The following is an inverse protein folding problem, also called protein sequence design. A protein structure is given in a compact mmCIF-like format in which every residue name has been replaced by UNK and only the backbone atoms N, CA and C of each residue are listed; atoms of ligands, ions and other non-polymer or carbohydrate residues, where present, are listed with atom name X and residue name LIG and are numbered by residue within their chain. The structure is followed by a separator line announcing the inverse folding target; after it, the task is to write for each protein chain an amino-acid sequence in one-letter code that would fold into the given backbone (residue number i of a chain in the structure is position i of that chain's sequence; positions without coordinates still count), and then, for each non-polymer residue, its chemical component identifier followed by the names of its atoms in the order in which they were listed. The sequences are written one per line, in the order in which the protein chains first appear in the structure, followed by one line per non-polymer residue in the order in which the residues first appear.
data_IF_249269018834
#
_entry.id   IF_249269018834
#
_cell.length_a   1.000
_cell.length_b   1.000
_cell.length_c   1.000
_cell.angle_alpha   90.00
_cell.angle_beta   90.00
_cell.angle_gamma   90.00
#
_symmetry.space_group_name_H-M   'P 1'
#
loop_
_entity.id
_entity.type
_entity.pdbx_description
1 polymer ?
#
# COMPACT_ATOMS: atom_id res chain seq x y z
N UNK A 1 17.77 5.28 27.21
CA UNK A 1 18.84 5.69 27.95
C UNK A 1 19.17 6.92 26.75
N UNK A 2 19.46 8.09 27.42
CA UNK A 2 19.76 9.47 26.63
C UNK A 2 21.57 9.31 26.65
N UNK A 3 21.92 9.76 25.34
CA UNK A 3 23.55 10.17 25.43
C UNK A 3 24.36 9.26 26.28
N UNK A 4 23.86 7.91 26.76
CA UNK A 4 24.88 6.71 27.61
C UNK A 4 26.17 6.90 27.69
N UNK A 5 26.67 6.55 26.49
CA UNK A 5 28.01 6.56 25.70
C UNK A 5 28.48 8.24 24.95
N UNK A 6 27.93 9.22 24.93
CA UNK A 6 28.03 10.10 23.75
C UNK A 6 29.46 10.44 24.43
N UNK A 7 30.28 11.01 23.39
CA UNK A 7 32.09 11.60 23.29
C UNK A 7 32.54 10.21 24.04
N UNK A 8 32.48 9.18 23.97
CA UNK A 8 33.25 7.97 24.46
C UNK A 8 34.09 7.87 23.17
N UNK A 9 35.37 8.34 23.36
CA UNK A 9 36.37 7.85 21.91
C UNK A 9 36.78 7.06 21.98
N UNK A 10 36.92 6.35 23.18
CA UNK A 10 37.47 4.96 23.25
C UNK A 10 36.66 3.93 23.09
N UNK A 11 35.17 3.69 22.60
CA UNK A 11 34.20 2.93 22.85
C UNK A 11 34.58 2.31 21.50
N UNK A 12 35.24 1.22 21.37
CA UNK A 12 34.86 0.56 19.93
C UNK A 12 34.07 -0.42 19.77
N UNK A 13 33.30 -1.47 20.25
CA UNK A 13 31.87 -2.24 20.51
C UNK A 13 31.11 -1.35 21.46
N UNK A 14 30.11 -1.69 20.99
CA UNK A 14 28.80 -2.25 22.18
C UNK A 14 27.48 -3.02 21.94
N UNK A 15 27.06 -3.78 22.43
CA UNK A 15 26.39 -4.80 22.61
C UNK A 15 25.08 -4.88 23.05
N UNK A 16 23.81 -4.66 22.53
CA UNK A 16 22.92 -5.12 23.72
C UNK A 16 21.91 -6.56 22.94
N UNK A 17 22.35 -7.75 23.12
CA UNK A 17 22.18 -9.08 22.74
C UNK A 17 20.75 -9.66 23.57
N UNK A 18 19.93 -8.74 23.97
CA UNK A 18 19.02 -9.14 24.96
C UNK A 18 17.52 -7.72 25.07
N UNK A 19 18.11 -6.49 24.18
CA UNK A 19 17.43 -5.80 24.19
C UNK A 19 16.18 -5.60 22.81
N UNK A 20 14.75 -5.94 23.60
CA UNK A 20 13.91 -6.65 22.21
C UNK A 20 13.16 -5.22 21.82
N UNK A 21 12.89 -4.28 22.67
CA UNK A 21 12.20 -3.21 22.39
C UNK A 21 12.67 -2.19 22.54
N UNK A 22 12.64 -0.86 22.64
CA UNK A 22 13.02 0.65 22.60
C UNK A 22 11.08 1.11 22.66
N UNK A 23 10.78 0.76 23.84
CA UNK A 23 9.49 1.95 23.82
C UNK A 23 9.71 3.42 24.71
N UNK A 24 8.61 4.04 25.04
CA UNK A 24 9.04 5.79 25.53
C UNK A 24 8.51 6.57 24.33
N UNK A 25 7.83 7.34 24.33
CA UNK A 25 8.05 8.64 23.73
C UNK A 25 9.53 9.70 23.82
N UNK A 26 9.89 9.75 22.41
CA UNK A 26 11.36 10.32 22.16
C UNK A 26 12.38 9.75 23.35
N UNK A 27 13.53 9.40 22.55
CA UNK A 27 14.78 8.97 23.41
C UNK A 27 14.76 7.51 23.98
N UNK A 28 14.49 6.43 23.62
CA UNK A 28 15.03 5.10 23.80
C UNK A 28 16.33 4.74 23.74
N UNK A 29 17.33 5.48 22.73
CA UNK A 29 18.43 5.12 22.34
C UNK A 29 18.88 6.77 21.70
N UNK A 30 18.75 7.59 22.04
CA UNK A 30 18.72 9.02 21.19
C UNK A 30 19.64 9.08 21.69
N UNK A 31 20.84 9.49 21.06
CA UNK A 31 22.19 9.73 20.74
C UNK A 31 23.20 9.02 21.70
N UNK A 32 22.28 8.14 21.74
CA UNK A 32 23.27 6.88 22.78
C UNK A 32 25.02 6.85 22.72
N UNK A 33 25.31 6.74 21.23
CA UNK A 33 26.81 6.53 21.48
C UNK A 33 26.99 7.50 20.30
N UNK A 34 26.64 9.18 19.94
CA UNK A 34 26.80 10.00 19.35
C UNK A 34 28.43 10.24 19.38
N UNK A 35 29.36 10.75 18.69
CA UNK A 35 30.84 11.26 18.88
C UNK A 35 31.59 9.86 19.56
N UNK A 36 31.25 8.95 19.37
CA UNK A 36 32.28 7.90 19.37
C UNK A 36 32.97 7.19 18.02
N UNK A 37 33.73 7.99 18.19
CA UNK A 37 34.74 8.41 16.94
C UNK A 37 35.79 7.11 16.43
N UNK A 38 35.56 6.32 17.32
CA UNK A 38 36.46 4.87 17.04
C UNK A 38 35.32 3.26 17.40
N UNK A 39 33.85 3.98 17.17
CA UNK A 39 33.19 2.83 17.32
C UNK A 39 32.82 2.46 16.18
N UNK A 40 33.04 1.11 16.23
CA UNK A 40 33.16 -0.22 15.15
C UNK A 40 32.11 -1.19 14.74
N UNK A 41 31.88 -1.83 16.34
CA UNK A 41 30.60 -2.79 15.88
C UNK A 41 29.32 -2.09 17.10
N UNK A 42 28.40 -2.66 16.89
CA UNK A 42 27.11 -2.25 17.18
C UNK A 42 26.26 -3.58 17.04
N UNK A 43 25.90 -4.08 18.38
CA UNK A 43 25.34 -5.72 18.16
C UNK A 43 23.57 -4.93 18.47
N UNK A 44 22.68 -4.88 17.94
CA UNK A 44 20.87 -4.98 18.28
C UNK A 44 20.33 -6.14 17.44
N UNK A 45 20.67 -7.07 17.27
CA UNK A 45 20.23 -8.10 16.39
C UNK A 45 18.46 -8.13 17.29
N UNK A 46 18.72 -8.66 18.73
CA UNK A 46 17.17 -8.84 19.19
C UNK A 46 16.62 -7.87 19.30
N UNK A 47 16.67 -6.79 18.44
CA UNK A 47 15.50 -5.50 18.60
C UNK A 47 14.23 -6.13 17.59
N UNK A 48 13.46 -5.78 18.35
CA UNK A 48 12.02 -5.85 17.26
C UNK A 48 10.81 -4.90 17.45
N UNK A 49 11.48 -4.00 18.07
CA UNK A 49 10.13 -3.62 18.47
C UNK A 49 11.00 -1.62 18.95
N UNK A 50 10.06 -0.53 18.31
CA UNK A 50 10.63 0.61 17.58
C UNK A 50 9.93 1.58 18.02
N UNK A 51 9.51 2.35 18.91
CA UNK A 51 8.64 3.90 18.76
C UNK A 51 9.67 4.90 18.13
N UNK A 52 8.77 6.44 18.35
CA UNK A 52 8.76 7.48 17.30
C UNK A 52 10.73 7.73 17.82
N UNK A 53 11.37 8.21 17.23
CA UNK A 53 12.81 8.32 17.26
C UNK A 53 13.73 7.84 18.51
N UNK A 54 13.65 6.11 18.50
CA UNK A 54 14.31 5.37 19.16
C UNK A 54 15.58 5.42 18.74
N UNK A 55 15.82 5.51 17.75
CA UNK A 55 17.60 5.36 17.34
C UNK A 55 18.00 6.79 17.00
N UNK A 56 17.09 7.69 17.17
CA UNK A 56 17.77 8.74 16.78
C UNK A 56 18.78 9.81 17.14
N UNK A 57 19.69 9.89 15.82
CA UNK A 57 21.05 10.45 16.15
C UNK A 57 22.00 9.55 16.77
N UNK A 58 21.64 8.28 16.95
CA UNK A 58 22.20 7.52 18.00
C UNK A 58 23.92 6.80 17.99
N UNK A 59 24.44 6.90 16.42
CA UNK A 59 25.53 6.54 15.96
C UNK A 59 26.03 7.80 15.85
N UNK A 60 26.00 9.06 15.55
CA UNK A 60 26.13 10.36 14.99
C UNK A 60 27.43 10.28 15.17
N UNK A 61 28.28 10.73 13.85
CA UNK A 61 29.93 10.91 14.06
C UNK A 61 30.22 10.20 14.53
N UNK A 62 30.21 8.57 14.68
CA UNK A 62 31.06 7.36 14.76
C UNK A 62 31.76 6.75 13.55
N UNK A 63 32.90 7.82 13.44
CA UNK A 63 33.58 7.66 11.50
C UNK A 63 33.93 6.32 11.69
N UNK A 64 34.18 5.05 12.51
CA UNK A 64 34.96 3.96 12.07
C UNK A 64 33.43 2.97 12.08
N UNK A 65 32.09 3.22 12.45
CA UNK A 65 30.80 2.46 12.03
C UNK A 65 30.85 2.19 10.33
N UNK A 66 31.34 1.14 9.67
CA UNK A 66 31.12 0.33 8.31
C UNK A 66 29.96 -0.13 8.29
N UNK A 67 28.99 -1.18 9.74
CA UNK A 67 28.10 -1.82 9.04
C UNK A 67 27.67 -1.88 10.47
N UNK A 68 25.83 -1.63 9.98
CA UNK A 68 24.68 -1.68 11.15
C UNK A 68 24.31 -2.72 10.58
N UNK A 69 23.51 -3.95 11.50
CA UNK A 69 22.08 -4.80 10.88
C UNK A 69 21.25 -5.14 12.04
N UNK A 70 20.03 -5.00 11.33
CA UNK A 70 18.73 -5.29 12.67
C UNK A 70 18.34 -6.42 11.61
N UNK A 71 18.52 -7.60 12.01
CA UNK A 71 18.12 -8.99 11.24
C UNK A 71 16.77 -8.97 12.06
N UNK A 72 16.30 -8.63 13.79
CA UNK A 72 14.92 -9.34 13.89
C UNK A 72 13.86 -7.91 13.99
N UNK A 73 14.05 -7.13 12.81
CA UNK A 73 12.90 -6.32 12.83
C UNK A 73 12.22 -6.97 11.87
N UNK A 74 10.67 -6.73 11.87
CA UNK A 74 9.37 -7.19 11.14
C UNK A 74 8.62 -6.04 10.43
N UNK A 75 7.44 -5.94 9.88
CA UNK A 75 6.06 -4.77 9.50
C UNK A 75 5.46 -4.65 10.44
N UNK A 76 5.50 -4.53 11.76
CA UNK A 76 4.99 -5.03 13.13
C UNK A 76 5.96 -3.90 14.01
N UNK A 77 7.44 -3.76 13.58
CA UNK A 77 8.22 -3.41 14.76
C UNK A 77 8.16 -1.83 14.98
N UNK A 78 7.49 -0.94 13.97
CA UNK A 78 7.47 0.29 13.67
C UNK A 78 6.23 1.07 14.08
N UNK A 79 5.10 -0.17 14.81
CA UNK A 79 3.99 1.20 15.17
C UNK A 79 3.83 2.43 13.88
N UNK A 80 2.92 3.13 14.61
CA UNK A 80 2.35 3.99 13.58
C UNK A 80 3.78 5.42 13.28
N UNK A 81 4.90 4.65 13.57
CA UNK A 81 5.88 6.25 13.24
C UNK A 81 6.83 5.53 12.20
N UNK A 82 7.25 6.76 11.57
CA UNK A 82 8.36 6.56 10.22
C UNK A 82 9.86 8.03 10.49
N UNK A 83 9.87 7.80 11.99
CA UNK A 83 11.34 8.79 12.07
C UNK A 83 11.85 8.33 13.20
N UNK A 84 11.92 6.59 13.61
CA UNK A 84 12.69 5.64 14.48
C UNK A 84 14.59 6.03 14.25
N UNK A 85 14.91 6.59 12.82
CA UNK A 85 16.20 6.32 12.38
C UNK A 85 16.17 7.83 12.35
N UNK A 86 15.68 9.08 12.72
CA UNK A 86 15.97 9.97 12.43
C UNK A 86 17.48 10.76 12.48
N UNK A 87 18.32 10.97 11.59
CA UNK A 87 19.85 11.28 11.57
C UNK A 87 20.44 10.35 12.32
N UNK A 88 20.41 8.84 12.47
CA UNK A 88 20.76 7.92 12.87
C UNK A 88 22.20 7.86 12.95
N UNK A 89 22.43 8.09 11.56
CA UNK A 89 24.39 8.22 10.57
C UNK A 89 24.79 9.20 10.45
N UNK A 90 24.09 10.51 10.94
CA UNK A 90 24.34 11.86 10.42
C UNK A 90 26.22 11.84 11.34
N UNK A 91 26.84 12.67 9.45
CA UNK A 91 28.17 12.71 9.76
C UNK A 91 28.98 11.35 10.06
N UNK A 92 28.60 10.00 9.75
CA UNK A 92 29.06 8.68 8.77
C UNK A 92 29.48 8.52 7.71
N UNK A 93 30.21 8.03 7.33
CA UNK A 93 30.48 7.82 5.65
C UNK A 93 30.74 6.34 5.48
N UNK A 94 30.51 5.87 4.09
CA UNK A 94 30.34 4.35 3.87
C UNK A 94 29.79 3.06 4.75
N UNK A 95 28.88 3.33 5.32
CA UNK A 95 28.53 2.78 6.36
C UNK A 95 27.27 1.76 5.96
N UNK A 96 27.70 0.47 5.65
CA UNK A 96 26.45 -0.54 5.11
C UNK A 96 25.43 -0.70 5.91
N UNK A 97 23.52 -0.55 5.54
CA UNK A 97 22.91 -0.75 6.57
C UNK A 97 22.17 -1.83 6.58
N UNK A 98 21.98 -3.25 7.16
CA UNK A 98 21.40 -4.00 6.66
C UNK A 98 19.88 -4.41 7.68
N UNK A 99 18.87 -4.60 6.40
CA UNK A 99 17.52 -4.93 7.12
C UNK A 99 16.75 -5.77 6.80
N UNK A 100 15.96 -6.74 7.16
CA UNK A 100 15.36 -8.43 6.74
C UNK A 100 14.68 -7.70 5.40
N UNK A 101 14.42 -8.19 4.44
CA UNK A 101 13.61 -8.19 2.87
C UNK A 101 11.79 -7.56 3.13
N UNK A 102 11.65 -8.74 4.74
CA UNK A 102 10.38 -8.40 4.60
C UNK A 102 9.93 -7.07 4.92
N UNK A 103 10.69 -5.97 5.23
CA UNK A 103 10.29 -4.50 5.59
C UNK A 103 10.46 -4.05 4.60
N UNK A 104 11.35 -3.94 3.83
CA UNK A 104 11.35 -3.43 2.48
C UNK A 104 9.97 -2.04 2.38
N UNK A 105 8.77 -2.94 1.82
CA UNK A 105 7.72 -1.94 1.84
C UNK A 105 7.24 -0.95 2.96
N UNK A 106 7.36 -1.47 4.16
CA UNK A 106 7.59 -0.60 5.37
C UNK A 106 8.16 0.74 4.93
N UNK A 107 9.57 0.85 5.07
CA UNK A 107 10.32 1.68 5.30
C UNK A 107 11.20 2.38 4.35
N UNK A 108 10.79 1.47 2.67
CA UNK A 108 11.48 1.64 1.45
C UNK A 108 11.70 3.41 0.93
N UNK A 109 10.58 3.62 1.46
CA UNK A 109 9.60 5.38 1.05
C UNK A 109 9.83 6.28 2.46
N UNK A 110 10.81 5.71 3.85
CA UNK A 110 10.92 6.71 4.62
C UNK A 110 12.36 7.69 4.33
N UNK A 111 11.76 9.03 4.43
CA UNK A 111 12.60 10.06 4.30
C UNK A 111 14.26 9.74 4.51
N UNK A 112 13.89 8.97 6.32
CA UNK A 112 15.24 8.59 6.75
C UNK A 112 16.38 7.56 5.67
N UNK A 113 15.29 6.40 5.52
CA UNK A 113 16.13 5.52 4.21
C UNK A 113 16.45 6.25 3.01
N UNK A 114 16.06 6.94 2.48
CA UNK A 114 16.37 7.66 1.31
C UNK A 114 17.27 8.94 1.28
N UNK A 115 17.32 9.19 2.76
CA UNK A 115 18.59 9.90 2.99
C UNK A 115 19.52 9.19 3.58
N UNK A 116 19.62 7.86 3.66
CA UNK A 116 20.89 6.90 4.00
C UNK A 116 21.07 7.54 5.46
N UNK A 117 20.20 7.55 6.38
CA UNK A 117 20.06 7.89 7.56
C UNK A 117 20.66 9.20 8.29
N UNK A 118 20.76 9.86 7.52
CA UNK A 118 21.63 11.08 7.35
C UNK A 118 23.22 11.21 7.21
N UNK A 119 23.39 9.47 6.70
CA UNK A 119 25.53 9.24 6.34
C UNK A 119 25.32 9.43 5.11
N UNK A 120 26.75 9.77 4.95
CA UNK A 120 27.15 10.35 3.37
C UNK A 120 27.53 8.61 2.90
N UNK A 121 27.18 8.62 1.62
CA UNK A 121 27.47 6.74 0.70
C UNK A 121 27.23 5.98 1.88
N UNK A 122 25.81 6.24 2.10
CA UNK A 122 25.38 5.16 3.23
C UNK A 122 24.58 3.77 1.88
N UNK A 123 25.22 2.43 2.34
CA UNK A 123 24.95 1.53 1.79
C UNK A 123 23.18 0.99 2.15
N UNK A 124 22.34 0.58 1.80
CA UNK A 124 21.29 -0.32 2.12
C UNK A 124 21.31 -1.03 1.67
N UNK A 125 21.02 -2.10 2.39
CA UNK A 125 20.44 -3.60 2.01
C UNK A 125 19.55 -4.55 2.46
N UNK A 126 18.74 -4.76 1.34
CA UNK A 126 17.68 -5.67 2.18
C UNK A 126 18.16 -6.74 2.30
N UNK A 127 18.10 -7.59 3.40
CA UNK A 127 19.33 -8.76 3.28
C UNK A 127 17.69 -9.78 2.95
N UNK A 128 17.99 -10.81 2.10
CA UNK A 128 17.08 -11.77 1.94
C UNK A 128 17.75 -13.14 2.95
N UNK A 129 17.10 -13.15 3.88
CA UNK A 129 17.12 -14.72 4.51
C UNK A 129 15.84 -14.82 3.99
N UNK A 130 15.40 -14.93 2.82
CA UNK A 130 14.09 -15.64 1.68
C UNK A 130 14.50 -16.91 1.45
N UNK A 131 13.47 -17.30 1.20
CA UNK A 131 13.35 -18.68 0.70
C UNK A 131 13.79 -18.53 -0.62
N UNK A 132 13.97 -18.70 -1.85
CA UNK A 132 14.00 -18.71 -3.12
C UNK A 132 13.01 -19.93 -3.52
N UNK A 133 11.76 -19.24 -4.54
CA UNK A 133 10.97 -20.51 -5.30
C UNK A 133 10.94 -20.58 -6.29
N UNK A 134 11.02 -21.21 -7.25
CA UNK A 134 11.14 -21.93 -8.38
C UNK A 134 9.95 -22.88 -8.65
N UNK A 135 8.54 -22.01 -9.15
CA UNK A 135 7.50 -22.77 -9.63
C UNK A 135 7.45 -23.16 -10.93
N UNK A 136 7.27 -24.72 -11.41
CA UNK A 136 7.44 -25.59 -12.64
C UNK A 136 6.09 -26.14 -12.49
N UNK A 137 5.46 -25.57 -13.65
CA UNK A 137 4.40 -25.90 -13.88
C UNK A 137 3.78 -26.67 -15.22
N UNK A 138 2.86 -27.09 -15.18
CA UNK A 138 2.69 -28.04 -16.21
C UNK A 138 1.68 -27.33 -17.30
N UNK A 139 1.42 -26.22 -16.55
CA UNK A 139 0.11 -25.46 -18.06
C UNK A 139 0.90 -24.22 -17.80
N UNK A 140 0.88 -23.25 -18.79
CA UNK A 140 1.35 -21.92 -19.40
C UNK A 140 0.12 -21.11 -19.15
N UNK A 141 0.79 -20.22 -19.35
CA UNK A 141 0.52 -18.68 -18.68
C UNK A 141 -0.14 -19.05 -17.82
N UNK A 142 0.65 -18.90 -16.80
CA UNK A 142 -0.14 -19.01 -15.15
C UNK A 142 0.13 -17.53 -14.51
N UNK A 143 -0.78 -17.39 -13.35
CA UNK A 143 -0.28 -16.10 -12.49
C UNK A 143 -0.24 -16.67 -11.39
N UNK A 144 0.68 -16.35 -10.53
CA UNK A 144 1.20 -16.81 -8.95
C UNK A 144 0.98 -15.35 -8.29
N UNK A 145 0.21 -15.89 -6.58
CA UNK A 145 0.69 -14.86 -6.06
C UNK A 145 1.05 -15.82 -4.81
N UNK A 146 1.86 -15.29 -4.10
CA UNK A 146 2.42 -16.14 -2.38
C UNK A 146 2.40 -15.29 -1.06
N UNK A 147 1.94 -15.35 -0.79
CA UNK A 147 1.57 -14.07 0.49
C UNK A 147 0.94 -12.86 0.47
N UNK A 148 0.26 -12.77 -0.60
CA UNK A 148 -0.79 -11.92 -1.12
C UNK A 148 0.49 -10.89 -1.95
N UNK A 149 1.34 -11.32 -2.63
CA UNK A 149 2.26 -10.70 -3.65
C UNK A 149 2.21 -11.41 -5.27
N UNK A 150 1.89 -10.72 -6.09
CA UNK A 150 1.99 -11.29 -7.40
C UNK A 150 2.97 -11.35 -7.87
N UNK A 151 3.65 -12.45 -8.35
CA UNK A 151 4.58 -12.64 -9.20
C UNK A 151 4.86 -12.61 -11.05
N UNK A 152 5.24 -11.90 -11.36
CA UNK A 152 5.36 -11.74 -12.94
C UNK A 152 6.15 -12.59 -13.76
N UNK A 153 6.61 -13.65 -12.89
CA UNK A 153 8.06 -14.52 -13.17
C UNK A 153 7.34 -15.93 -12.42
N UNK A 154 8.17 -16.88 -13.66
CA UNK A 154 7.76 -18.35 -12.38
C UNK A 154 8.87 -18.65 -11.21
N UNK A 155 9.88 -17.46 -10.77
CA UNK A 155 10.36 -17.61 -9.71
C UNK A 155 10.22 -16.22 -9.08
N UNK A 156 10.52 -16.36 -7.65
CA UNK A 156 10.86 -15.05 -6.35
C UNK A 156 11.39 -15.55 -5.40
N UNK A 157 10.60 -14.80 -4.68
CA UNK A 157 11.47 -14.95 -2.83
C UNK A 157 10.06 -14.67 -2.13
N UNK A 158 10.06 -15.35 -1.30
CA UNK A 158 9.41 -15.23 0.01
C UNK A 158 9.92 -15.60 1.52
N UNK A 159 9.55 -15.03 2.32
CA UNK A 159 9.75 -15.02 3.74
C UNK A 159 9.88 -16.27 4.23
N UNK A 160 10.82 -16.59 5.05
CA UNK A 160 11.01 -18.29 5.79
C UNK A 160 9.35 -18.61 6.38
N UNK A 161 9.10 -19.69 6.62
CA UNK A 161 7.93 -20.10 7.74
C UNK A 161 7.20 -21.17 7.06
N UNK A 162 5.83 -21.22 7.07
CA UNK A 162 4.37 -21.48 6.49
C UNK A 162 4.06 -20.36 5.02
N UNK A 163 3.93 -20.37 4.28
CA UNK A 163 3.55 -19.79 2.95
C UNK A 163 2.50 -20.08 2.48
N UNK A 164 1.35 -19.65 1.77
CA UNK A 164 -0.03 -19.48 1.36
C UNK A 164 0.55 -19.05 -0.09
N UNK A 165 0.50 -20.06 -1.09
CA UNK A 165 0.33 -19.76 -2.23
C UNK A 165 -0.75 -19.83 -3.25
N UNK A 166 -1.32 -18.98 -4.43
CA UNK A 166 -2.01 -19.52 -5.63
C UNK A 166 -1.58 -19.26 -6.54
N UNK A 167 -2.03 -20.52 -7.62
CA UNK A 167 -1.63 -20.55 -8.54
C UNK A 167 -3.07 -20.66 -9.49
N UNK A 168 -2.88 -19.36 -10.87
CA UNK A 168 -4.43 -19.14 -11.70
C UNK A 168 -3.72 -19.87 -13.21
N UNK A 169 -4.13 -20.66 -13.94
CA UNK A 169 -4.60 -21.11 -15.11
C UNK A 169 -5.33 -20.43 -15.85
N UNK A 170 -5.10 -19.44 -17.03
CA UNK A 170 -5.77 -18.53 -17.28
C UNK A 170 -6.62 -19.18 -18.62
N UNK A 171 -5.76 -19.88 -18.98
CA UNK A 171 -6.27 -20.95 -20.00
C UNK A 171 -7.41 -22.01 -19.77
N UNK A 172 -7.40 -22.24 -18.69
CA UNK A 172 -8.27 -23.94 -18.61
C UNK A 172 -9.22 -23.15 -16.77
N UNK A 173 -9.07 -21.59 -16.83
CA UNK A 173 -10.17 -21.05 -15.50
C UNK A 173 -9.93 -22.31 -14.13
N UNK A 174 -8.62 -22.13 -14.07
CA UNK A 174 -8.42 -23.65 -12.59
C UNK A 174 -7.73 -22.43 -12.17
N UNK A 175 -8.08 -22.31 -10.75
CA UNK A 175 -7.00 -21.93 -9.43
C UNK A 175 -6.74 -23.06 -8.02
N UNK A 176 -5.36 -23.20 -8.09
CA UNK A 176 -4.89 -23.94 -7.30
C UNK A 176 -4.15 -23.16 -5.84
N UNK A 177 -5.34 -23.88 -4.59
CA UNK A 177 -4.09 -23.10 -3.51
C UNK A 177 -3.61 -23.83 -2.71
N UNK A 178 -2.93 -23.71 -2.53
CA UNK A 178 -1.61 -24.38 -1.16
C UNK A 178 -1.26 -23.65 -0.44
N UNK A 179 -0.24 -24.65 0.70
CA UNK A 179 0.80 -24.17 1.80
C UNK A 179 1.84 -24.45 1.60
N UNK A 180 2.87 -24.17 1.81
CA UNK A 180 4.28 -24.78 1.85
C UNK A 180 4.34 -24.57 3.14
N UNK A 181 4.50 -25.52 4.16
CA UNK A 181 4.94 -25.39 5.38
C UNK A 181 6.92 -25.55 5.82
N UNK A 182 6.79 -24.92 6.78
CA UNK A 182 8.27 -24.87 6.84
C UNK A 182 9.56 -24.77 6.52
N UNK A 183 9.48 -23.29 5.49
CA UNK A 183 10.39 -23.41 4.28
C UNK A 183 11.79 -22.69 5.43
N UNK A 184 12.84 -23.02 4.96
CA UNK A 184 13.81 -22.60 5.84
C UNK A 184 14.75 -21.43 5.31
N UNK A 185 15.09 -20.61 5.90
CA UNK A 185 16.07 -19.24 5.49
C UNK A 185 16.65 -19.95 4.59
N UNK A 186 17.46 -19.09 3.35
CA UNK A 186 18.59 -19.43 2.16
C UNK A 186 18.51 -20.99 2.06
N UNK A 187 17.00 -21.34 1.46
CA UNK A 187 17.04 -23.03 0.51
C UNK A 187 16.10 -22.21 -0.38
N UNK A 188 16.58 -22.73 -1.65
CA UNK A 188 15.85 -22.74 -3.15
C UNK A 188 14.34 -24.24 -2.78
N UNK A 189 13.50 -23.93 -3.51
CA UNK A 189 12.72 -24.59 -3.47
C UNK A 189 11.83 -24.52 -4.89
N UNK A 190 12.01 -26.05 -5.57
CA UNK A 190 11.35 -26.16 -6.82
C UNK A 190 10.01 -26.81 -6.56
N UNK A 191 8.88 -25.94 -6.30
CA UNK A 191 7.58 -26.15 -6.37
C UNK A 191 6.55 -27.01 -7.73
N UNK A 192 6.56 -28.04 -7.90
CA UNK A 192 5.39 -28.84 -8.57
C UNK A 192 4.53 -28.46 -9.04
N UNK A 193 4.17 -27.25 -9.57
CA UNK A 193 2.52 -27.33 -9.49
C UNK A 193 1.65 -28.17 -10.16
N UNK A 194 1.00 -28.38 -9.81
CA UNK A 194 0.04 -29.79 -10.57
C UNK A 194 -1.33 -29.50 -11.05
N UNK A 195 -1.81 -28.90 -11.61
CA UNK A 195 -2.99 -28.74 -11.97
C UNK A 195 -4.41 -30.36 -12.36
N UNK A 196 -3.87 -31.22 -12.56
CA UNK A 196 -4.24 -32.90 -12.47
C UNK A 196 -5.31 -33.08 -10.83
N UNK A 197 -5.11 -32.69 -10.35
CA UNK A 197 -5.33 -32.99 -9.25
C UNK A 197 -7.33 -32.83 -8.78
N UNK A 198 -7.98 -33.20 -8.19
CA UNK A 198 -9.29 -33.21 -7.74
C UNK A 198 -9.98 -31.39 -7.63
N UNK A 199 -10.62 -31.32 -8.78
CA UNK A 199 -11.30 -30.09 -8.70
C UNK A 199 -12.75 -30.20 -8.25
N UNK A 200 -12.88 -28.70 -7.44
CA UNK A 200 -14.21 -28.21 -6.89
C UNK A 200 -14.05 -27.27 -7.71
N UNK A 201 -15.88 -27.34 -7.79
CA UNK A 201 -16.26 -26.07 -8.55
C UNK A 201 -16.59 -25.34 -7.68
N UNK A 202 -16.80 -23.58 -7.94
CA UNK A 202 -17.19 -22.89 -6.86
C UNK A 202 -18.35 -22.19 -8.49
N UNK A 203 -19.47 -21.77 -7.87
CA UNK A 203 -20.93 -21.62 -8.16
C UNK A 203 -21.00 -20.25 -7.58
N UNK A 204 -20.91 -19.19 -8.30
CA UNK A 204 -21.60 -17.53 -7.58
C UNK A 204 -22.94 -17.59 -8.54
N UNK A 205 -24.06 -17.60 -7.81
CA UNK A 205 -25.23 -17.30 -8.90
C UNK A 205 -25.76 -15.77 -8.18
N UNK A 206 -26.12 -15.00 -9.56
CA UNK A 206 -26.41 -13.70 -9.38
C UNK A 206 -27.69 -13.78 -9.75
N UNK A 207 -27.91 -15.09 -10.49
CA UNK A 207 -29.31 -15.19 -11.48
C UNK A 207 -29.14 -13.50 -12.70
N UNK A 208 -28.41 -12.84 -12.62
CA UNK A 208 -28.42 -11.84 -14.05
C UNK A 208 -27.17 -11.99 -15.22
N UNK A 209 -27.09 -12.32 -15.95
CA UNK A 209 -26.16 -12.72 -17.00
C UNK A 209 -25.77 -11.61 -17.66
N UNK A 210 -24.28 -11.58 -18.02
CA UNK A 210 -23.60 -10.51 -18.92
C UNK A 210 -22.99 -9.90 -17.79
N UNK A 211 -23.02 -9.90 -16.45
CA UNK A 211 -22.30 -8.81 -15.26
C UNK A 211 -20.48 -9.19 -15.38
N UNK A 212 -19.70 -8.51 -15.25
CA UNK A 212 -18.41 -8.40 -14.84
C UNK A 212 -18.25 -9.11 -13.42
N UNK A 213 -17.86 -10.42 -12.98
CA UNK A 213 -17.79 -10.91 -11.77
C UNK A 213 -16.46 -11.24 -11.76
N UNK A 214 -15.73 -10.84 -10.77
CA UNK A 214 -14.23 -11.32 -10.89
C UNK A 214 -13.99 -11.52 -9.02
N UNK A 215 -13.28 -12.93 -9.06
CA UNK A 215 -12.80 -13.88 -8.05
C UNK A 215 -11.88 -13.39 -7.62
N UNK A 216 -11.03 -13.11 -6.19
CA UNK A 216 -9.96 -13.18 -5.84
C UNK A 216 -9.24 -14.29 -5.07
N UNK A 217 -7.87 -14.53 -4.90
CA UNK A 217 -7.52 -15.46 -4.35
C UNK A 217 -6.25 -14.82 -3.67
N UNK A 218 -5.91 -14.41 -2.52
CA UNK A 218 -4.99 -13.51 -2.37
C UNK A 218 -5.42 -12.36 -2.98
N UNK A 219 -4.34 -11.52 -3.13
CA UNK A 219 -4.36 -10.19 -4.67
C UNK A 219 -4.29 -11.16 -6.01
N UNK A 220 -4.49 -12.14 -6.29
CA UNK A 220 -5.06 -12.82 -7.75
C UNK A 220 -6.20 -12.06 -8.07
N UNK A 221 -6.30 -11.47 -9.33
CA UNK A 221 -7.79 -10.94 -10.12
C UNK A 221 -8.19 -11.83 -11.04
N UNK A 222 -9.14 -12.64 -10.46
CA UNK A 222 -9.40 -13.75 -11.62
C UNK A 222 -11.02 -13.51 -12.10
N UNK A 223 -10.60 -13.45 -13.27
CA UNK A 223 -12.21 -13.29 -14.10
C UNK A 223 -13.08 -14.76 -14.07
N UNK A 224 -14.72 -14.40 -13.62
CA UNK A 224 -15.16 -15.32 -13.27
C UNK A 224 -15.62 -15.55 -14.94
N UNK A 225 -16.22 -16.75 -14.75
CA UNK A 225 -16.47 -17.18 -16.36
C UNK A 225 -18.11 -17.65 -16.39
N UNK A 226 -19.18 -16.84 -16.64
CA UNK A 226 -20.32 -17.45 -16.78
C UNK A 226 -20.59 -18.74 -17.43
N UNK A 227 -21.38 -19.55 -16.92
CA UNK A 227 -21.86 -20.80 -17.69
C UNK A 227 -23.41 -20.81 -18.36
N UNK A 228 -23.94 -20.12 -17.48
CA UNK A 228 -25.59 -19.47 -17.69
C UNK A 228 -26.44 -19.26 -16.97
N UNK A 229 -26.82 -18.20 -17.20
CA UNK A 229 -28.20 -17.88 -16.36
C UNK A 229 -27.40 -17.27 -15.04
N UNK A 230 -26.60 -16.21 -15.25
CA UNK A 230 -25.69 -15.43 -14.12
C UNK A 230 -25.13 -16.51 -13.28
N UNK A 231 -24.67 -17.66 -13.47
CA UNK A 231 -23.87 -18.91 -12.72
C UNK A 231 -22.89 -18.61 -13.30
N UNK A 232 -21.63 -17.63 -12.71
CA UNK A 232 -20.39 -17.60 -12.33
C UNK A 232 -19.37 -18.64 -11.85
N UNK A 233 -18.59 -18.67 -12.70
CA UNK A 233 -17.81 -20.18 -12.06
C UNK A 233 -16.41 -19.94 -11.85
N UNK A 234 -15.62 -20.61 -11.05
CA UNK A 234 -14.45 -20.72 -10.59
C UNK A 234 -13.95 -22.19 -10.36
N UNK A 235 -13.39 -23.07 -11.20
CA UNK A 235 -12.69 -24.30 -10.59
C UNK A 235 -11.62 -23.94 -10.30
N UNK A 236 -11.65 -24.90 -8.58
CA UNK A 236 -10.46 -25.17 -7.63
C UNK A 236 -10.29 -26.23 -7.07
N UNK A 237 -8.48 -26.55 -7.24
CA UNK A 237 -8.02 -27.18 -6.64
C UNK A 237 -7.86 -26.44 -4.90
N UNK A 238 -8.34 -27.25 -3.81
CA UNK A 238 -7.78 -26.85 -2.53
C UNK A 238 -8.85 -26.77 -1.90
N UNK A 239 -8.76 -27.11 -0.54
CA UNK A 239 -10.00 -27.07 0.25
C UNK A 239 -9.86 -25.76 1.31
N UNK A 240 -10.52 -25.70 2.35
CA UNK A 240 -10.34 -24.46 3.68
C UNK A 240 -9.83 -23.51 3.60
N UNK A 241 -10.01 -22.64 2.20
CA UNK A 241 -9.41 -21.26 1.91
C UNK A 241 -10.61 -20.71 2.04
N UNK A 242 -10.53 -19.05 1.83
CA UNK A 242 -11.53 -18.04 1.24
C UNK A 242 -11.29 -17.02 -0.27
N UNK A 243 -12.52 -17.66 -0.40
CA UNK A 243 -12.00 -16.76 -2.01
C UNK A 243 -12.81 -15.42 -1.76
N UNK A 244 -12.61 -14.34 -2.12
CA UNK A 244 -13.28 -12.89 -2.01
C UNK A 244 -14.06 -12.70 -3.53
N UNK A 245 -14.94 -12.16 -3.97
CA UNK A 245 -15.38 -11.62 -5.28
C UNK A 245 -16.55 -10.67 -5.28
N UNK A 246 -16.44 -9.80 -6.43
CA UNK A 246 -16.48 -8.50 -6.87
C UNK A 246 -17.82 -8.72 -7.70
N UNK A 247 -18.95 -8.01 -7.93
CA UNK A 247 -19.47 -8.26 -8.58
C UNK A 247 -19.77 -6.82 -9.29
N UNK A 248 -19.36 -6.20 -10.58
CA UNK A 248 -20.08 -4.87 -11.07
C UNK A 248 -21.36 -5.15 -11.77
N UNK A 249 -22.03 -4.42 -10.88
CA UNK A 249 -23.68 -4.29 -11.54
C UNK A 249 -24.01 -3.26 -12.45
N UNK A 250 -22.73 -2.75 -13.21
CA UNK A 250 -22.91 -1.80 -14.09
C UNK A 250 -23.86 -0.79 -13.80
N UNK A 251 -24.61 -0.47 -14.87
CA UNK A 251 -25.08 1.26 -14.90
C UNK A 251 -27.14 0.25 -14.15
N UNK A 252 -27.25 -0.43 -14.37
CA UNK A 252 -28.44 -1.10 -14.10
C UNK A 252 -29.24 -1.70 -12.33
N UNK A 253 -27.81 -2.58 -12.29
CA UNK A 253 -28.27 -3.33 -10.62
C UNK A 253 -26.94 -2.49 -9.65
N UNK A 254 -27.26 -3.28 -8.51
CA UNK A 254 -26.04 -2.67 -7.24
C UNK A 254 -25.01 -3.95 -7.06
N UNK A 255 -23.97 -2.98 -6.94
CA UNK A 255 -22.58 -3.85 -7.27
C UNK A 255 -22.77 -4.72 -5.83
N UNK A 256 -21.63 -5.67 -5.73
CA UNK A 256 -21.89 -6.84 -4.47
C UNK A 256 -20.42 -7.29 -4.28
N UNK A 257 -19.93 -7.70 -3.05
CA UNK A 257 -18.74 -7.87 -2.60
C UNK A 257 -18.93 -9.53 -1.54
N UNK A 258 -18.05 -10.21 -1.61
CA UNK A 258 -18.25 -10.27 -0.12
C UNK A 258 -17.35 -12.00 -0.49
N UNK A 259 -17.15 -13.35 0.60
CA UNK A 259 -16.30 -14.28 0.65
C UNK A 259 -17.16 -15.32 0.49
N UNK A 260 -16.57 -16.41 -0.16
CA UNK A 260 -17.04 -17.50 -0.62
C UNK A 260 -15.87 -18.66 0.14
N UNK A 261 -16.47 -19.29 1.48
CA UNK A 261 -15.74 -20.18 2.55
C UNK A 261 -15.35 -21.56 1.43
N UNK A 262 -14.83 -22.43 1.30
CA UNK A 262 -14.22 -23.49 0.98
C UNK A 262 -14.50 -24.54 1.67
N UNK A 263 -15.61 -24.90 2.37
CA UNK A 263 -15.88 -25.94 3.41
C UNK A 263 -16.42 -26.53 2.51
N UNK A 264 -16.16 -27.60 1.76
CA UNK A 264 -16.46 -28.46 1.18
C UNK A 264 -16.08 -28.92 -0.17
N UNK A 265 -17.09 -29.75 -1.13
CA UNK A 265 -16.98 -29.89 -2.42
C UNK A 265 -18.37 -29.31 -3.29
N UNK A 266 -17.60 -28.59 -4.23
CA UNK A 266 -18.46 -28.33 -5.56
C UNK A 266 -19.90 -27.15 -4.37
N UNK A 267 -19.39 -25.92 -4.36
CA UNK A 267 -19.72 -24.78 -3.92
C UNK A 267 -20.49 -23.77 -4.75
N UNK A 268 -21.95 -23.68 -4.02
CA UNK A 268 -22.58 -22.58 -4.69
C UNK A 268 -23.21 -21.35 -3.42
N UNK A 269 -22.75 -20.27 -4.13
CA UNK A 269 -23.56 -19.10 -3.18
C UNK A 269 -24.29 -18.42 -4.17
N UNK A 270 -25.49 -17.46 -3.82
CA UNK A 270 -25.90 -16.84 -4.13
C UNK A 270 -25.74 -15.03 -4.01
N UNK A 271 -25.65 -14.50 -4.62
CA UNK A 271 -25.46 -13.35 -4.21
C UNK A 271 -26.66 -12.03 -4.38
N UNK A 272 -27.04 -11.07 -3.75
CA UNK A 272 -28.07 -11.00 -3.68
C UNK A 272 -27.77 -9.20 -4.33
N UNK A 273 -28.14 -8.98 -5.79
CA UNK A 273 -27.83 -7.91 -6.99
C UNK A 273 -29.56 -7.40 -6.80
N UNK A 274 -30.03 -5.97 -7.05
CA UNK A 274 -30.96 -5.59 -7.13
C UNK A 274 -30.94 -4.55 -8.42
N UNK A 275 -31.83 -4.03 -9.05
CA UNK A 275 -32.27 -2.97 -9.79
C UNK A 275 -31.71 -1.84 -9.31
N UNK A 276 -30.73 -0.89 -9.63
CA UNK A 276 -31.06 0.86 -9.41
C UNK A 276 -31.28 1.72 -10.55
N UNK A 277 -31.23 2.74 -9.84
CA UNK A 277 -31.42 3.88 -10.95
C UNK A 277 -30.40 4.83 -10.54
N UNK A 278 -29.59 5.05 -11.98
CA UNK A 278 -28.03 5.90 -11.68
C UNK A 278 -28.50 7.41 -11.55
N UNK A 279 -28.21 8.13 -10.16
CA UNK A 279 -28.25 9.72 -10.43
C UNK A 279 -27.25 10.78 -10.50
N UNK A 280 -27.21 11.31 -11.35
CA UNK A 280 -25.86 12.48 -11.25
C UNK A 280 -25.71 12.85 -10.10
N UNK A 281 -24.38 12.79 -9.44
CA UNK A 281 -24.29 13.60 -7.99
C UNK A 281 -23.91 15.21 -7.86
N UNK A 282 -24.55 15.80 -7.44
CA UNK A 282 -24.27 17.31 -6.55
C UNK A 282 -23.37 17.40 -5.50
N UNK A 283 -22.21 17.86 -5.84
CA UNK A 283 -21.08 17.85 -4.79
C UNK A 283 -22.05 19.16 -3.96
N UNK A 284 -22.02 18.62 -2.24
CA UNK A 284 -22.06 19.52 -1.45
C UNK A 284 -21.24 20.80 -1.02
N UNK A 285 -21.70 22.11 -0.64
CA UNK A 285 -20.31 22.75 -0.54
C UNK A 285 -20.29 22.54 0.84
N UNK A 286 -18.94 22.48 1.19
CA UNK A 286 -17.72 22.36 2.28
C UNK A 286 -17.52 23.44 2.85
N UNK A 287 -18.32 23.67 4.34
CA UNK A 287 -17.05 25.26 4.93
C UNK A 287 -16.24 24.48 6.18
N UNK A 288 -16.26 23.03 6.47
CA UNK A 288 -15.15 22.81 7.20
C UNK A 288 -14.08 21.56 6.32
N UNK A 289 -13.05 20.70 6.70
CA UNK A 289 -13.05 19.79 6.64
C UNK A 289 -13.80 18.44 7.67
N UNK A 290 -14.56 17.72 6.66
CA UNK A 290 -15.56 16.72 7.66
C UNK A 290 -14.54 15.46 7.93
N UNK A 291 -15.08 14.32 8.58
CA UNK A 291 -14.36 13.11 8.96
C UNK A 291 -15.01 12.24 7.69
N UNK A 292 -13.94 11.94 7.20
CA UNK A 292 -13.50 10.64 6.50
C UNK A 292 -14.22 9.23 6.53
N UNK A 293 -15.36 8.73 5.90
CA UNK A 293 -16.09 7.16 6.24
C UNK A 293 -17.43 7.51 7.38
N UNK A 294 -17.72 8.80 7.44
CA UNK A 294 -18.76 9.68 8.50
C UNK A 294 -20.16 9.71 7.29
N UNK A 295 -21.08 10.16 7.85
CA UNK A 295 -22.37 10.12 7.15
C UNK A 295 -23.22 11.34 5.86
N UNK A 296 -21.49 12.11 5.56
CA UNK A 296 -21.98 13.40 4.68
C UNK A 296 -20.56 13.09 3.93
N UNK A 297 -20.47 13.94 3.01
CA UNK A 297 -19.29 14.36 2.08
C UNK A 297 -18.10 14.70 3.11
N UNK A 298 -16.89 14.86 2.89
CA UNK A 298 -16.00 15.04 3.50
C UNK A 298 -14.73 15.04 2.72
N UNK A 299 -13.64 16.25 3.23
CA UNK A 299 -12.61 15.91 2.32
C UNK A 299 -11.45 16.11 3.58
N UNK A 300 -10.10 15.69 3.30
CA UNK A 300 -8.84 15.50 3.94
C UNK A 300 -7.68 15.45 2.96
N UNK A 301 -6.55 15.98 3.20
CA UNK A 301 -5.72 16.37 2.89
C UNK A 301 -4.10 15.86 3.84
N UNK A 302 -2.73 15.80 2.90
CA UNK A 302 -1.39 15.48 3.63
C UNK A 302 -0.85 16.85 2.99
N UNK A 303 0.12 17.55 3.54
CA UNK A 303 0.65 18.77 3.41
C UNK A 303 0.20 19.67 3.72
N UNK A 304 -0.85 20.09 4.12
CA UNK A 304 -1.93 21.38 4.67
C UNK A 304 -0.44 22.38 5.36
N UNK A 305 -0.27 23.56 4.67
CA UNK A 305 1.20 24.34 5.47
C UNK A 305 -0.26 25.42 6.47
N UNK A 306 -1.21 25.20 6.72
CA UNK A 306 -2.08 25.70 7.81
C UNK A 306 -3.93 25.40 7.87
N UNK A 307 -4.52 25.52 8.70
CA UNK A 307 -5.84 25.29 8.81
C UNK A 307 -6.74 25.95 7.86
N UNK A 308 -5.55 27.73 7.91
CA UNK A 308 -6.86 28.66 6.71
C UNK A 308 -6.45 28.33 5.47
N UNK A 309 -5.85 27.47 4.67
CA UNK A 309 -5.28 27.07 3.26
C UNK A 309 -6.52 25.42 3.51
N UNK A 310 -7.03 24.76 4.68
CA UNK A 310 -7.44 23.93 4.25
C UNK A 310 -8.25 23.32 3.29
N UNK A 311 -8.21 21.87 2.79
CA UNK A 311 -8.46 20.96 1.57
C UNK A 311 -10.18 21.45 1.13
N UNK A 312 -11.04 21.32 2.56
CA UNK A 312 -12.62 21.62 2.51
C UNK A 312 -12.83 23.06 1.29
N UNK A 313 -11.05 24.07 1.08
CA UNK A 313 -11.50 24.70 0.06
C UNK A 313 -11.88 24.50 -1.24
N UNK A 314 -11.06 23.70 -1.45
CA UNK A 314 -11.32 22.92 -3.22
C UNK A 314 -12.88 22.34 -3.38
N UNK A 315 -13.61 22.12 -2.54
CA UNK A 315 -15.09 22.01 -2.43
C UNK A 315 -16.05 23.08 -1.71
N UNK A 316 -15.87 23.98 -1.72
CA UNK A 316 -16.44 25.13 -0.73
C UNK A 316 -17.12 26.03 -2.05
N UNK A 317 -17.04 25.54 -3.25
CA UNK A 317 -17.50 26.50 -4.29
C UNK A 317 -17.45 27.94 -4.60
N UNK A 318 -16.02 28.14 -4.06
CA UNK A 318 -15.41 29.88 -4.03
C UNK A 318 -14.26 29.44 -4.45
N UNK A 319 -13.99 29.88 -5.80
CA UNK A 319 -13.08 29.45 -7.36
C UNK A 319 -12.06 30.87 -6.89
N UNK A 320 -12.19 31.79 -5.89
CA UNK A 320 -11.43 32.52 -5.41
C UNK A 320 -10.52 32.05 -4.54
N UNK A 321 -10.79 30.96 -3.18
CA UNK A 321 -10.30 30.36 -1.82
C UNK A 321 -9.34 29.30 -2.74
N UNK A 322 -8.62 29.33 -1.87
CA UNK A 322 -7.66 28.17 -2.33
C UNK A 322 -6.81 27.01 -1.24
N UNK A 323 -6.75 25.73 -1.50
CA UNK A 323 -6.04 25.01 -0.72
C UNK A 323 -4.48 25.63 -1.04
N UNK A 324 -3.68 25.42 0.21
CA UNK A 324 -2.08 25.13 0.00
C UNK A 324 -1.41 23.64 0.53
N UNK A 325 -0.48 23.19 -0.01
CA UNK A 325 0.45 22.55 0.56
C UNK A 325 1.48 22.37 0.44
N UNK A 326 2.39 22.13 0.88
CA UNK A 326 4.00 21.78 1.07
C UNK A 326 4.59 20.25 1.35
N UNK A 327 4.58 19.46 0.65
CA UNK A 327 4.76 18.31 0.90
C UNK A 327 5.16 17.71 -0.35
N UNK A 328 6.05 16.99 -0.48
CA UNK A 328 6.75 16.21 -1.75
C UNK A 328 6.09 15.55 -2.43
N UNK A 329 4.89 14.42 -1.57
CA UNK A 329 3.54 14.37 -2.02
C UNK A 329 2.15 14.29 -1.65
N UNK A 330 1.57 15.44 -2.18
CA UNK A 330 0.48 16.12 -1.57
C UNK A 330 -0.40 15.00 -2.05
N UNK A 331 -2.01 15.04 -1.14
CA UNK A 331 -2.68 13.87 -1.00
C UNK A 331 -4.30 14.76 -0.92
N UNK A 332 -5.39 14.76 -1.86
CA UNK A 332 -6.31 14.73 -1.81
C UNK A 332 -7.10 14.08 -1.45
N UNK A 333 -8.15 13.73 -0.40
CA UNK A 333 -9.15 12.51 -0.34
C UNK A 333 -10.55 13.61 -0.24
N UNK A 334 -11.07 12.73 -0.85
CA UNK A 334 -13.06 13.45 -0.82
C UNK A 334 -13.55 11.75 -0.51
N UNK A 335 -14.67 12.01 0.07
CA UNK A 335 -15.49 10.35 0.51
C UNK A 335 -17.05 11.23 0.55
N UNK A 336 -17.39 10.42 -0.18
CA UNK A 336 -19.08 10.49 0.10
C UNK A 336 -19.56 9.01 0.59
N UNK A 337 -20.49 9.19 1.82
CA UNK A 337 -21.70 7.96 2.14
C UNK A 337 -21.70 7.04 1.03
N UNK A 338 -22.43 7.95 -0.51
CA UNK A 338 -22.95 6.74 -1.76
C UNK A 338 -21.78 6.65 -2.36
N UNK A 339 -21.08 5.47 -2.51
CA UNK A 339 -20.37 4.99 -3.20
C UNK A 339 -20.57 5.97 -4.88
N UNK A 340 -19.31 6.33 -4.98
CA UNK A 340 -19.28 7.16 -6.76
C UNK A 340 -18.66 6.59 -7.63
N UNK A 341 -19.30 6.61 -9.00
CA UNK A 341 -18.56 6.29 -10.29
C UNK A 341 -17.98 7.78 -10.79
N UNK A 342 -16.62 8.08 -11.00
CA UNK A 342 -16.43 9.52 -11.46
C UNK A 342 -15.76 9.01 -12.77
N UNK A 343 -16.54 10.13 -13.20
CA UNK A 343 -16.20 9.84 -15.21
C UNK A 343 -15.41 11.26 -15.09
N UNK A 344 -15.21 12.42 -14.27
CA UNK A 344 -13.39 12.76 -14.28
C UNK A 344 -13.82 14.45 -12.97
N UNK A 345 -13.00 14.67 -13.04
CA UNK A 345 -12.81 15.78 -12.40
C UNK A 345 -12.41 16.66 -13.00
N UNK A 346 -12.75 18.07 -13.03
CA UNK A 346 -12.15 19.56 -13.51
C UNK A 346 -11.25 20.03 -11.88
N UNK A 347 -10.11 20.28 -12.19
CA UNK A 347 -8.88 20.95 -11.35
C UNK A 347 -9.10 22.33 -11.87
N UNK A 348 -8.99 23.34 -10.53
CA UNK A 348 -8.84 24.79 -11.34
C UNK A 348 -7.23 25.06 -9.95
N UNK A 349 -6.50 25.47 -10.57
CA UNK A 349 -5.07 25.92 -10.10
C UNK A 349 -5.07 27.43 -9.86
N UNK A 350 -4.64 27.61 -8.92
CA UNK A 350 -4.48 29.58 -8.56
C UNK A 350 -3.49 29.81 -9.26
N UNK A 351 -2.57 29.36 -10.49
CA UNK A 351 -1.45 29.66 -11.31
C UNK A 351 -1.06 28.68 -12.04
N UNK A 352 -1.03 29.11 -13.44
CA UNK A 352 -0.14 28.17 -14.47
C UNK A 352 0.93 27.88 -14.43
N UNK A 353 2.16 28.20 -13.14
CA UNK A 353 2.79 28.59 -13.11
C UNK A 353 3.46 27.11 -12.28
N UNK A 354 4.54 26.17 -12.68
CA UNK A 354 5.26 24.91 -12.75
C UNK A 354 5.22 25.25 -10.60
N UNK A 355 5.83 25.81 -9.97
CA UNK A 355 5.81 26.50 -9.33
C UNK A 355 4.53 25.65 -7.84
N UNK A 356 2.96 25.96 -8.09
CA UNK A 356 2.22 25.61 -7.84
C UNK A 356 1.31 23.93 -8.71
N UNK A 357 1.89 23.88 -9.28
CA UNK A 357 1.30 22.30 -10.08
C UNK A 357 1.95 21.56 -9.59
N UNK A 358 1.30 19.93 -9.62
CA UNK A 358 1.80 19.09 -8.90
C UNK A 358 2.60 18.46 -10.90
N UNK A 359 3.19 17.37 -10.16
CA UNK A 359 4.49 16.83 -11.27
C UNK A 359 3.46 15.86 -12.07
N UNK A 360 2.32 15.40 -11.62
CA UNK A 360 1.38 13.80 -11.91
C UNK A 360 0.00 13.41 -11.15
N UNK A 361 -0.88 13.18 -11.37
CA UNK A 361 -1.76 13.02 -10.90
C UNK A 361 -2.21 11.31 -10.95
N UNK A 362 -1.99 10.93 -9.64
CA UNK A 362 -2.80 9.59 -9.97
C UNK A 362 -3.75 9.50 -8.87
N UNK A 363 -5.28 8.91 -9.32
CA UNK A 363 -5.94 9.03 -8.64
C UNK A 363 -6.51 7.45 -8.40
N UNK A 364 -6.95 7.19 -7.43
CA UNK A 364 -7.29 5.92 -6.37
C UNK A 364 -8.45 6.10 -6.35
N UNK A 365 -9.37 4.66 -5.84
CA UNK A 365 -10.69 4.26 -5.34
C UNK A 365 -10.66 3.65 -4.79
N UNK A 366 -11.10 3.52 -3.27
CA UNK A 366 -11.95 2.82 -2.17
C UNK A 366 -12.81 2.46 -1.33
N UNK A 367 -13.34 1.62 -1.24
CA UNK A 367 -14.72 1.18 -0.05
C UNK A 367 -14.34 1.14 0.98
N UNK A 368 -13.20 1.46 1.74
CA UNK A 368 -12.89 0.86 3.37
C UNK A 368 -11.21 2.07 3.35
N UNK A 369 -11.24 2.93 3.06
CA UNK A 369 -10.30 3.92 3.17
C UNK A 369 -8.31 3.23 2.95
N UNK A 370 -8.39 2.11 3.14
CA UNK A 370 -7.41 1.03 3.42
C UNK A 370 -6.77 0.12 2.63
N UNK A 371 -7.75 -0.47 1.30
CA UNK A 371 -7.08 -0.99 -0.03
C UNK A 371 -7.20 0.05 -1.02
N UNK A 372 -6.55 0.51 -1.84
CA UNK A 372 -6.79 1.58 -2.40
C UNK A 372 -6.50 0.57 -3.97
N UNK A 373 -6.68 1.11 -5.48
CA UNK A 373 -6.83 0.91 -6.64
C UNK A 373 -6.82 2.20 -7.25
N UNK A 374 -5.58 1.95 -7.75
CA UNK A 374 -5.38 2.99 -9.50
C UNK A 374 -6.15 2.79 -10.12
N UNK A 375 -6.96 4.33 -10.27
CA UNK A 375 -8.22 4.28 -11.14
C UNK A 375 -7.65 4.70 -12.49
N UNK A 376 -6.94 5.67 -12.16
CA UNK A 376 -6.27 6.87 -13.38
C UNK A 376 -4.62 7.29 -13.12
N UNK A 377 -4.22 7.49 -14.09
CA UNK A 377 -2.68 8.40 -13.91
C UNK A 377 -2.74 9.50 -14.92
N UNK A 378 -2.19 10.50 -14.90
CA UNK A 378 -1.98 11.58 -15.41
C UNK A 378 -0.83 11.91 -15.89
N UNK A 379 0.06 12.69 -16.62
CA UNK A 379 1.50 13.06 -16.46
C UNK A 379 1.20 14.56 -16.14
N UNK A 380 2.19 15.11 -15.99
CA UNK A 380 2.46 17.06 -15.98
C UNK A 380 1.82 17.97 -17.27
N UNK A 381 1.12 18.55 -17.00
CA UNK A 381 0.34 19.51 -17.48
C UNK A 381 0.57 20.90 -17.13
N UNK A 382 0.67 21.88 -18.00
CA UNK A 382 0.41 23.55 -18.16
C UNK A 382 -0.73 23.78 -18.07
N UNK A 383 -1.36 24.72 -17.34
CA UNK A 383 -2.95 25.11 -17.51
C UNK A 383 -2.98 25.89 -16.09
N UNK A 384 -4.57 27.02 -16.08
CA UNK A 384 -5.30 27.19 -15.24
C UNK A 384 -6.40 26.22 -14.69
N UNK A 385 -7.09 25.95 -15.32
CA UNK A 385 -7.53 24.35 -15.39
C UNK A 385 -7.37 22.99 -15.81
N UNK A 386 -7.50 22.17 -15.33
CA UNK A 386 -7.80 20.70 -15.98
C UNK A 386 -8.32 19.97 -15.90
N UNK A 387 -9.07 19.01 -17.24
CA UNK A 387 -9.73 18.04 -16.63
C UNK A 387 -9.17 16.65 -16.70
N UNK A 388 -9.54 16.04 -15.85
CA UNK A 388 -9.17 14.57 -15.66
C UNK A 388 -9.93 13.57 -16.21
N UNK A 389 -10.06 12.72 -17.00
CA UNK A 389 -11.13 12.02 -17.40
C UNK A 389 -10.58 10.58 -16.87
N UNK A 390 -11.27 9.91 -15.52
CA UNK A 390 -11.17 9.41 -15.08
C UNK A 390 -11.91 8.13 -15.77
N UNK A 391 -13.14 7.94 -15.96
CA UNK A 391 -14.03 7.24 -16.46
C UNK A 391 -13.71 5.84 -15.57
N UNK A 392 -14.19 5.94 -14.05
CA UNK A 392 -13.72 4.61 -13.32
C UNK A 392 -15.16 3.54 -13.63
N UNK A 393 -14.12 2.35 -13.75
CA UNK A 393 -15.48 1.48 -14.03
C UNK A 393 -15.81 0.89 -12.82
N UNK A 394 -15.67 1.35 -11.14
CA UNK A 394 -16.38 1.11 -10.09
C UNK A 394 -17.05 1.88 -9.15
N UNK A 395 -18.10 1.86 -8.37
CA UNK A 395 -18.09 3.15 -7.69
C UNK A 395 -17.28 2.91 -6.52
N UNK A 396 -16.85 4.23 -6.15
CA UNK A 396 -16.27 4.14 -4.86
C UNK A 396 -16.51 5.11 -3.83
N UNK A 397 -16.47 4.74 -2.51
CA UNK A 397 -17.00 5.90 -1.18
C UNK A 397 -15.91 6.78 -1.52
N UNK A 398 -14.55 6.02 -1.29
CA UNK A 398 -13.29 7.19 -0.98
C UNK A 398 -12.54 7.36 -2.70
N UNK A 399 -11.98 8.55 -2.89
CA UNK A 399 -11.22 9.04 -3.99
C UNK A 399 -10.03 9.53 -3.48
N UNK A 400 -8.57 9.05 -4.22
CA UNK A 400 -7.59 10.30 -3.41
C UNK A 400 -7.15 9.89 -4.61
N UNK A 401 -6.66 11.91 -4.40
CA UNK A 401 -5.60 12.36 -5.64
C UNK A 401 -4.16 12.16 -4.88
N UNK A 402 -3.34 11.28 -5.66
CA UNK A 402 -1.66 11.85 -5.65
C UNK A 402 -1.01 12.34 -6.25
N UNK A 403 -0.62 13.29 -5.42
CA UNK A 403 0.21 15.11 -6.15
C UNK A 403 1.34 14.93 -5.88
N UNK A 404 2.28 14.31 -6.72
CA UNK A 404 3.82 14.39 -6.40
C UNK A 404 4.02 16.03 -6.50
N UNK A 405 4.97 16.23 -6.14
CA UNK A 405 5.46 17.92 -6.05
C UNK A 405 6.41 18.43 -7.67
N UNK A 406 6.10 19.18 -8.14
CA UNK A 406 6.88 19.70 -9.35
C UNK A 406 7.77 20.56 -8.91
N UNK A 407 7.74 21.33 -8.16
CA UNK A 407 8.57 22.82 -7.75
C UNK A 407 8.76 22.77 -6.03
N UNK A 408 7.47 23.48 -5.60
CA UNK A 408 7.48 23.89 -4.39
C UNK A 408 6.24 23.85 -3.58
N UNK A 409 5.12 24.14 -4.02
CA UNK A 409 3.75 23.81 -3.67
C UNK A 409 2.62 23.50 -4.42
N UNK A 410 1.94 23.20 -4.04
CA UNK A 410 0.39 22.69 -4.57
C UNK A 410 -0.72 23.79 -4.10
N UNK A 411 -0.99 25.00 -4.95
CA UNK A 411 -2.71 25.40 -4.98
C UNK A 411 -3.03 24.98 -6.09
N UNK A 412 -4.67 24.74 -5.17
CA UNK A 412 -5.80 24.53 -5.76
C UNK A 412 -7.21 24.90 -5.52
N UNK A 413 -7.70 25.99 -6.58
CA UNK A 413 -8.88 26.69 -5.91
C UNK A 413 -10.17 26.05 -6.28
N UNK A 414 -10.40 25.13 -6.76
CA UNK A 414 -11.23 23.95 -6.79
C UNK A 414 -11.31 22.44 -7.49
N UNK A 415 -12.12 21.69 -6.98
CA UNK A 415 -12.23 20.59 -7.72
C UNK A 415 -13.64 20.44 -7.69
N UNK A 416 -14.16 20.23 -9.32
CA UNK A 416 -15.31 19.87 -9.65
C UNK A 416 -15.77 18.26 -9.64
N UNK A 417 -16.17 18.14 -9.51
CA UNK A 417 -16.50 16.35 -9.13
C UNK A 417 -17.65 15.93 -10.62
N UNK A 418 -17.68 15.05 -11.74
CA UNK A 418 -18.32 14.76 -12.35
C UNK A 418 -18.97 13.35 -12.33
N UNK A 419 -19.86 12.62 -11.59
CA UNK A 419 -20.23 11.29 -11.08
C UNK A 419 -21.25 11.08 -10.41
N UNK A 420 -21.53 9.88 -10.92
CA UNK A 420 -23.28 9.48 -11.08
C UNK A 420 -23.07 8.16 -9.50
N UNK A 421 -23.89 8.11 -9.17
CA UNK A 421 -24.18 7.08 -7.93
C UNK A 421 -25.73 6.13 -8.14
N UNK A 422 -25.50 5.46 -7.51
CA UNK A 422 -26.27 4.36 -7.82
C UNK A 422 -27.50 4.26 -6.39
N UNK A 423 -28.75 4.39 -6.61
CA UNK A 423 -30.06 5.15 -6.07
C UNK A 423 -30.55 4.10 -5.26
#
# INVERSE_FOLDING_TARGET
MYCGFQHNTNLKTISFPKLKTLSGMYASLNSVCAYCTNLEIVNLDSLTSLTSRALSSAFQNCKKLKTLSFPSLNPQSFNNYNDQFHTMLANVSDCTVHFPYSIKKVISEWQDVISGFGGNNTIILFDLHAVYLNFISDKQNIEISVNDEIFTEMSGYAVAGDIEYACYSQDDNLLLLETLNNLEENSVVDINVNFAQTINKVTLNVGISGLDVTFYAGNLKIPAVEESNGNYVLNVIGQNKNIRYYINGENNYSDAEGVINLTGENITQNADIYPVTLKTFVRPNLTENGELGGNSFAAASTGDVSSSYGVYKVFNGNETDYFWANADINTITFYNPQALRVSSLVIEYYSSSSTYLPASITVQGSNNNTDWEDIASFEYETGLSRTLNINSQRFYKYHRLIMPEKSVYLRICEIEINASYKE
#
